data_IF_381105628600
#
_entry.id   IF_381105628600
#
_cell.length_a   1.000
_cell.length_b   1.000
_cell.length_c   1.000
_cell.angle_alpha   90.00
_cell.angle_beta   90.00
_cell.angle_gamma   90.00
#
_symmetry.space_group_name_H-M   'P 1'
#
loop_
_entity.id
_entity.type
_entity.pdbx_description
1 polymer ?
#
# COMPACT_ATOMS: atom_id res chain seq x y z
N UNK A 1 -5.24 -0.16 5.10
CA UNK A 1 -6.26 -0.83 4.88
C UNK A 1 -7.19 -2.30 5.33
N UNK A 2 -8.35 -2.05 5.65
CA UNK A 2 -9.13 -3.92 6.25
C UNK A 2 -8.18 -4.71 5.76
N UNK A 3 -8.50 -5.93 6.73
CA UNK A 3 -7.57 -7.38 5.92
C UNK A 3 -8.98 -7.48 4.97
N UNK A 4 -8.22 -8.41 4.20
CA UNK A 4 -8.81 -8.68 2.82
C UNK A 4 -9.47 -7.56 1.69
N UNK A 5 -9.32 -6.72 1.40
CA UNK A 5 -8.81 -6.12 0.69
C UNK A 5 -8.16 -5.65 0.07
N UNK A 6 -8.34 -5.21 -1.01
CA UNK A 6 -7.26 -4.54 -2.76
C UNK A 6 -7.71 -3.06 -2.31
N UNK A 7 -6.66 -2.34 -3.04
CA UNK A 7 -6.54 -1.11 -3.86
C UNK A 7 -5.71 -0.95 -5.05
N UNK A 8 -6.26 0.12 -5.55
CA UNK A 8 -4.96 0.81 -7.00
C UNK A 8 -4.89 1.79 -6.56
N UNK A 9 -3.43 2.47 -6.61
CA UNK A 9 -3.14 3.70 -5.93
C UNK A 9 -2.77 4.49 -7.71
N UNK A 10 -2.94 5.72 -7.40
CA UNK A 10 -2.73 6.44 -8.72
C UNK A 10 -1.29 5.63 -9.57
N UNK A 11 0.23 5.18 -8.84
CA UNK A 11 0.87 5.39 -9.32
C UNK A 11 0.62 3.95 -10.47
N UNK A 12 -0.27 3.12 -10.37
CA UNK A 12 -0.86 1.40 -10.70
C UNK A 12 -0.49 0.67 -9.74
N UNK A 13 -0.03 1.00 -8.71
CA UNK A 13 0.30 -0.45 -7.82
C UNK A 13 -1.38 -1.09 -7.08
N UNK A 14 -1.30 -2.10 -6.96
CA UNK A 14 -2.66 -3.08 -6.55
C UNK A 14 -2.15 -3.05 -5.22
N UNK A 15 -1.92 -2.47 -4.31
CA UNK A 15 -2.10 -2.28 -2.49
C UNK A 15 -2.67 -3.94 -2.16
N UNK A 16 -3.13 -4.57 -1.49
CA UNK A 16 -3.56 -5.67 -0.94
C UNK A 16 -3.14 -6.04 0.46
N UNK A 17 -4.29 -6.45 1.68
CA UNK A 17 -4.02 -6.93 2.96
C UNK A 17 -4.56 -7.90 2.88
N UNK A 18 -4.21 -8.92 3.94
CA UNK A 18 -4.33 -10.56 3.97
C UNK A 18 -4.14 -11.46 4.33
N UNK A 19 -4.65 -11.51 6.06
CA UNK A 19 -4.32 -12.69 7.28
C UNK A 19 -4.29 -13.74 6.37
N UNK A 20 -4.56 -14.06 5.49
CA UNK A 20 -5.18 -15.60 4.73
C UNK A 20 -3.76 -15.55 3.82
N UNK A 21 -3.00 -16.51 3.26
CA UNK A 21 -2.50 -16.98 2.34
C UNK A 21 -2.94 -17.46 1.10
N UNK A 22 -2.67 -16.31 -0.13
CA UNK A 22 -3.20 -16.31 -1.59
C UNK A 22 -2.33 -16.70 -2.24
N UNK A 23 -2.83 -17.69 -2.99
CA UNK A 23 -2.52 -18.43 -4.15
C UNK A 23 -2.89 -18.37 -5.40
N UNK A 24 -3.90 -17.70 -5.63
CA UNK A 24 -4.69 -16.95 -6.82
C UNK A 24 -5.21 -15.32 -6.81
N UNK A 25 -5.29 -15.23 -7.81
CA UNK A 25 -6.16 -13.91 -7.78
C UNK A 25 -6.49 -13.55 -9.10
N UNK A 26 -7.89 -12.88 -9.32
CA UNK A 26 -8.19 -12.30 -10.34
C UNK A 26 -8.68 -10.91 -10.30
N UNK A 27 -8.89 -9.72 -11.02
CA UNK A 27 -9.84 -8.81 -10.67
C UNK A 27 -9.49 -7.85 -12.30
N UNK A 28 -10.67 -7.22 -12.46
CA UNK A 28 -10.99 -5.94 -13.64
C UNK A 28 -10.49 -4.78 -13.24
N UNK A 29 -9.82 -3.53 -13.72
CA UNK A 29 -9.37 -2.82 -13.55
C UNK A 29 -10.43 -1.71 -14.37
N UNK A 30 -10.88 -1.06 -13.67
CA UNK A 30 -12.03 0.08 -13.61
C UNK A 30 -11.66 1.23 -14.06
N UNK A 31 -11.78 2.19 -15.34
CA UNK A 31 -11.61 3.75 -15.48
C UNK A 31 -10.09 3.85 -16.54
N UNK A 32 -9.67 2.38 -16.74
CA UNK A 32 -8.37 2.32 -17.74
C UNK A 32 -7.51 1.71 -18.28
N UNK A 33 -7.14 1.09 -19.09
CA UNK A 33 -6.56 -0.16 -19.84
C UNK A 33 -5.40 -0.66 -19.48
N UNK A 34 -5.41 -1.55 -19.44
CA UNK A 34 -3.87 -2.60 -18.83
C UNK A 34 -2.60 -2.68 -20.10
N UNK A 35 -1.83 -2.22 -19.48
CA UNK A 35 -0.57 -2.29 -20.84
C UNK A 35 -0.15 -3.29 -20.59
N UNK A 36 0.15 -3.38 -18.98
CA UNK A 36 1.70 -4.53 -18.72
C UNK A 36 0.77 -4.79 -17.20
N UNK A 37 1.23 -5.95 -16.74
CA UNK A 37 1.05 -6.03 -15.37
C UNK A 37 2.40 -7.23 -14.50
N UNK A 38 3.22 -6.92 -13.80
CA UNK A 38 3.91 -7.08 -13.61
C UNK A 38 4.59 -6.90 -11.86
N UNK A 39 5.84 -7.41 -11.13
CA UNK A 39 6.67 -6.81 -10.33
C UNK A 39 5.53 -7.61 -9.15
N UNK A 40 5.50 -6.58 -7.84
CA UNK A 40 4.92 -7.19 -6.65
C UNK A 40 4.98 -8.26 -5.84
N UNK A 41 4.84 -8.81 -4.98
CA UNK A 41 4.86 -9.91 -4.22
C UNK A 41 4.63 -11.38 -5.09
N UNK A 42 3.04 -11.11 -6.18
CA UNK A 42 2.85 -11.69 -6.94
C UNK A 42 4.00 -12.51 -7.46
N UNK A 43 4.84 -11.56 -8.56
CA UNK A 43 6.19 -11.69 -9.38
C UNK A 43 7.30 -12.54 -8.46
N UNK A 44 7.27 -11.71 -7.29
CA UNK A 44 8.42 -12.31 -5.92
C UNK A 44 8.32 -13.70 -5.45
N UNK A 45 6.95 -14.11 -5.60
CA UNK A 45 7.04 -15.90 -5.10
C UNK A 45 6.77 -16.41 -6.43
N UNK A 46 6.91 -15.51 -7.77
CA UNK A 46 6.87 -16.78 -9.30
C UNK A 46 5.45 -17.01 -9.57
N UNK A 47 4.52 -16.20 -9.36
CA UNK A 47 3.59 -16.11 -9.94
C UNK A 47 3.35 -16.24 -11.37
N UNK A 48 2.58 -17.22 -11.63
CA UNK A 48 2.22 -16.78 -13.70
C UNK A 48 1.21 -15.76 -13.56
N UNK A 49 1.62 -14.78 -14.06
CA UNK A 49 1.15 -13.46 -14.33
C UNK A 49 0.31 -13.38 -15.68
N UNK A 50 -0.77 -13.21 -16.07
CA UNK A 50 -1.58 -12.85 -17.48
C UNK A 50 -2.40 -11.18 -17.75
N UNK A 51 -2.52 -10.61 -18.15
CA UNK A 51 -3.49 -9.23 -18.22
C UNK A 51 -3.74 -9.42 -19.60
N UNK A 52 -4.76 -8.47 -19.69
CA UNK A 52 -5.31 -8.59 -21.09
C UNK A 52 -5.83 -6.44 -20.80
N UNK A 53 -6.73 -6.02 -21.71
CA UNK A 53 -6.86 -4.98 -21.60
C UNK A 53 -8.20 -4.45 -20.39
N UNK A 54 -8.20 -5.46 -19.67
CA UNK A 54 -9.73 -4.94 -18.57
C UNK A 54 -9.36 -6.11 -17.74
N UNK A 55 -8.32 -6.77 -17.59
CA UNK A 55 -8.27 -8.09 -16.33
C UNK A 55 -7.15 -8.43 -16.28
N UNK A 56 -6.49 -8.39 -15.05
CA UNK A 56 -5.42 -9.30 -14.51
C UNK A 56 -5.63 -10.57 -13.71
N UNK A 57 -4.75 -11.55 -14.22
CA UNK A 57 -4.66 -12.62 -13.47
C UNK A 57 -3.20 -13.25 -12.81
N UNK A 58 -3.37 -13.21 -12.07
CA UNK A 58 -2.21 -14.29 -11.35
C UNK A 58 -2.34 -15.65 -10.34
N UNK A 59 -1.67 -16.77 -10.77
CA UNK A 59 -1.45 -18.09 -9.90
C UNK A 59 -0.22 -18.52 -10.01
N UNK A 60 -0.31 -19.16 -8.95
CA UNK A 60 0.73 -19.71 -8.21
C UNK A 60 0.59 -21.87 -8.79
N UNK A 61 1.44 -22.06 -9.55
CA UNK A 61 1.96 -23.16 -10.06
C UNK A 61 2.63 -23.96 -9.43
N UNK A 62 3.49 -23.34 -8.29
CA UNK A 62 4.65 -24.65 -7.25
C UNK A 62 3.50 -24.46 -6.27
N UNK A 63 2.91 -23.87 -5.91
CA UNK A 63 2.14 -23.94 -4.74
C UNK A 63 2.40 -22.82 -3.67
N UNK A 64 3.27 -21.86 -4.26
CA UNK A 64 3.93 -20.09 -3.40
C UNK A 64 2.49 -19.50 -2.95
N UNK A 65 2.67 -18.86 -2.36
CA UNK A 65 1.75 -18.12 -1.61
C UNK A 65 2.50 -16.82 -0.94
N UNK A 66 1.65 -15.45 -0.89
CA UNK A 66 2.13 -14.50 0.06
C UNK A 66 0.67 -14.30 1.02
N UNK A 67 0.91 -13.54 1.91
CA UNK A 67 0.21 -12.73 2.52
C UNK A 67 0.59 -11.93 3.62
N UNK A 68 -0.42 -11.15 4.66
CA UNK A 68 0.09 -10.00 4.94
C UNK A 68 -0.18 -8.37 4.05
N UNK A 69 0.46 -7.83 4.05
CA UNK A 69 0.00 -6.48 3.16
C UNK A 69 1.51 -5.91 2.46
N UNK A 70 1.08 -5.01 1.43
CA UNK A 70 2.07 -4.96 0.40
C UNK A 70 1.33 -5.09 -1.13
N UNK A 71 2.86 -4.55 -1.96
CA UNK A 71 1.68 -4.37 -3.04
C UNK A 71 1.57 -5.65 -3.80
N UNK A 72 0.77 -6.03 -4.28
CA UNK A 72 0.25 -8.06 -5.21
C UNK A 72 1.19 -7.42 -6.37
N UNK A 73 0.86 -6.35 -7.07
CA UNK A 73 1.19 -6.26 -8.18
C UNK A 73 0.99 -4.75 -9.04
N UNK A 74 2.20 -4.42 -10.04
CA UNK A 74 2.17 -3.24 -10.69
C UNK A 74 1.76 -3.38 -11.57
N UNK A 75 1.08 -2.28 -12.22
CA UNK A 75 0.42 -2.24 -13.83
C UNK A 75 0.60 -0.74 -14.51
N UNK A 76 0.83 -1.12 -15.63
CA UNK A 76 1.06 -0.30 -16.33
C UNK A 76 -0.04 0.05 -17.04
N UNK A 77 -0.85 1.21 -16.85
CA UNK A 77 -2.44 2.00 -17.38
C UNK A 77 -1.93 2.89 -18.90
N UNK A 78 -3.05 2.69 -19.34
CA UNK A 78 -3.41 3.84 -20.29
C UNK A 78 -4.54 4.75 -19.88
N UNK A 79 -4.23 5.64 -18.65
CA UNK A 79 -5.06 6.15 -17.80
C UNK A 79 -4.62 5.93 -16.45
N UNK A 80 -6.01 6.68 -15.93
CA UNK A 80 -5.57 6.58 -14.08
C UNK A 80 -7.19 5.55 -13.96
N UNK A 81 -6.93 4.45 -13.53
CA UNK A 81 -7.88 3.59 -12.73
C UNK A 81 -8.84 4.44 -11.82
N UNK A 82 -10.47 3.54 -11.71
CA UNK A 82 -11.20 4.52 -11.07
C UNK A 82 -11.35 3.35 -9.94
N UNK A 83 -11.32 1.89 -9.74
CA UNK A 83 -11.31 0.99 -9.06
C UNK A 83 -11.00 -0.09 -9.61
N UNK A 84 -11.20 -1.05 -8.60
CA UNK A 84 -10.94 -3.05 -9.00
C UNK A 84 -12.60 -3.63 -8.88
N UNK A 85 -12.67 -4.46 -9.80
CA UNK A 85 -14.11 -4.73 -10.11
C UNK A 85 -14.15 -6.05 -10.13
N UNK A 86 -15.05 -7.29 -10.10
CA UNK A 86 -14.60 -8.99 -10.43
C UNK A 86 -13.68 -9.51 -9.30
N UNK A 87 -13.40 -8.72 -8.57
CA UNK A 87 -12.19 -9.59 -7.02
C UNK A 87 -12.31 -10.80 -7.42
N UNK A 88 -11.74 -12.15 -7.56
CA UNK A 88 -11.52 -13.16 -6.96
C UNK A 88 -10.15 -13.89 -6.75
N UNK A 89 -10.15 -13.65 -5.42
CA UNK A 89 -8.81 -14.24 -4.72
C UNK A 89 -9.33 -15.60 -3.63
N UNK A 90 -8.31 -16.22 -4.25
CA UNK A 90 -7.94 -17.95 -3.75
C UNK A 90 -6.71 -18.29 -2.74
N UNK A 91 -7.08 -18.93 -1.87
CA UNK A 91 -5.83 -19.56 -1.28
C UNK A 91 -5.48 -20.73 -1.95
N UNK A 92 -4.23 -21.58 -1.20
CA UNK A 92 -3.73 -22.99 -2.41
C UNK A 92 -4.36 -23.58 -2.07
N UNK A 93 -5.86 -24.19 -1.36
CA UNK A 93 -6.59 -25.38 -1.79
C UNK A 93 -7.70 -25.09 -2.66
N UNK A 94 -7.69 -23.87 -3.56
CA UNK A 94 -8.69 -23.23 -4.56
C UNK A 94 -9.61 -22.83 -3.85
N UNK A 95 -10.08 -22.51 -2.35
CA UNK A 95 -10.88 -21.98 -1.77
C UNK A 95 -10.90 -20.20 -1.62
N UNK A 96 -12.00 -19.34 -2.55
CA UNK A 96 -12.06 -18.51 -2.82
C UNK A 96 -12.12 -17.75 -1.08
N UNK A 97 -11.41 -16.88 -1.28
CA UNK A 97 -11.29 -15.82 0.22
C UNK A 97 -12.05 -14.19 -0.40
N UNK A 98 -12.96 -14.29 0.61
CA UNK A 98 -13.62 -12.88 -0.21
C UNK A 98 -13.27 -11.58 0.30
N UNK A 99 -12.87 -10.85 -0.49
CA UNK A 99 -12.10 -9.79 -0.94
C UNK A 99 -12.74 -8.62 -1.38
N UNK A 100 -12.98 -7.19 -0.95
CA UNK A 100 -13.27 -6.48 -0.87
C UNK A 100 -12.09 -4.89 -1.52
N UNK A 101 -13.21 -4.08 -2.41
CA UNK A 101 -12.26 -2.94 -3.02
C UNK A 101 -12.24 -1.78 -1.91
N UNK A 102 -11.24 -1.40 -1.49
CA UNK A 102 -10.99 -0.40 -0.68
C UNK A 102 -10.28 0.79 -1.46
N UNK A 103 -11.86 1.70 -1.42
CA UNK A 103 -11.86 3.18 -1.94
C UNK A 103 -11.11 4.45 -1.20
N UNK A 104 -10.93 4.22 0.23
CA UNK A 104 -9.98 5.11 0.73
C UNK A 104 -8.66 5.01 1.00
N UNK A 105 -7.77 4.96 -0.06
CA UNK A 105 -6.50 5.16 0.12
C UNK A 105 -6.01 6.05 -0.84
N UNK A 106 -5.29 7.22 0.30
CA UNK A 106 -4.55 8.04 -0.58
C UNK A 106 -3.21 7.64 -1.24
N UNK A 107 -1.97 8.39 -1.82
CA UNK A 107 -1.30 7.27 -2.66
C UNK A 107 -0.17 7.27 -1.71
N UNK A 108 -0.28 6.49 -0.66
CA UNK A 108 0.27 5.58 0.45
C UNK A 108 0.52 4.37 0.86
N UNK A 109 1.63 4.01 1.31
CA UNK A 109 1.86 2.62 1.42
C UNK A 109 1.11 2.16 2.17
N UNK A 110 0.92 0.38 1.91
CA UNK A 110 -0.11 -0.47 2.29
C UNK A 110 -0.70 -1.04 3.46
N UNK A 111 0.41 -0.32 4.85
CA UNK A 111 0.50 -1.41 5.78
C UNK A 111 0.56 -0.32 6.94
N UNK A 112 0.08 -0.50 8.08
CA UNK A 112 0.30 0.04 9.21
C UNK A 112 1.17 -1.20 9.73
N UNK A 113 2.72 -1.25 10.25
CA UNK A 113 3.79 -2.45 10.96
C UNK A 113 4.33 -2.35 9.85
N UNK A 114 4.98 -0.99 8.33
CA UNK A 114 5.88 -1.19 7.91
C UNK A 114 7.00 -0.55 8.31
N UNK A 115 7.28 0.27 9.62
CA UNK A 115 7.68 1.26 9.82
C UNK A 115 8.45 2.21 9.24
N UNK A 116 7.46 2.72 8.07
CA UNK A 116 7.10 4.20 7.39
C UNK A 116 5.61 5.07 7.40
N UNK A 117 5.75 5.97 8.28
CA UNK A 117 4.54 6.85 8.11
C UNK A 117 4.18 7.16 7.31
N UNK A 118 3.57 6.87 6.34
CA UNK A 118 3.41 6.97 4.59
C UNK A 118 1.37 6.97 4.39
N UNK A 119 1.34 7.28 3.56
CA UNK A 119 0.22 7.91 2.89
C UNK A 119 -1.31 8.70 3.31
N UNK A 120 -2.42 7.92 4.07
CA UNK A 120 -3.26 7.70 4.84
C UNK A 120 -3.10 7.41 6.07
N UNK A 121 -1.67 6.59 6.30
CA UNK A 121 -1.66 6.72 7.78
C UNK A 121 -1.57 7.81 8.98
N UNK A 122 -2.52 8.01 9.87
CA UNK A 122 -2.33 8.89 10.99
C UNK A 122 -1.90 7.89 12.37
N UNK A 123 -1.16 8.71 13.67
CA UNK A 123 -1.67 8.37 14.64
C UNK A 123 -2.63 7.81 15.36
N UNK A 124 -3.76 8.01 15.00
CA UNK A 124 -4.98 7.34 15.20
C UNK A 124 -5.35 5.67 14.40
N UNK A 125 -5.01 6.33 13.31
CA UNK A 125 -5.16 4.99 12.61
C UNK A 125 -4.38 3.73 12.48
N UNK A 126 -3.04 4.26 12.52
CA UNK A 126 -1.86 3.67 12.07
C UNK A 126 -0.64 4.13 13.78
N UNK A 127 -0.94 3.93 15.07
CA UNK A 127 -0.16 4.47 16.07
C UNK A 127 1.25 3.49 15.67
N UNK A 128 1.57 2.45 15.46
CA UNK A 128 2.17 2.10 15.32
C UNK A 128 3.96 2.25 14.46
N UNK A 129 3.40 3.16 13.27
CA UNK A 129 4.45 3.60 12.24
C UNK A 129 4.09 4.91 12.15
N UNK A 130 2.93 5.89 12.54
CA UNK A 130 2.69 7.34 12.95
C UNK A 130 2.96 7.35 14.93
N UNK A 131 2.74 6.98 15.14
CA UNK A 131 2.42 6.66 16.90
C UNK A 131 4.06 7.35 17.09
N UNK A 132 4.83 7.78 16.20
CA UNK A 132 6.38 8.33 17.63
C UNK A 132 5.44 9.43 18.08
N UNK A 133 5.54 9.83 19.28
CA UNK A 133 5.52 10.50 20.21
C UNK A 133 5.42 11.92 19.76
N UNK A 134 4.38 12.34 20.57
CA UNK A 134 3.63 13.46 20.42
C UNK A 134 4.74 14.70 19.57
N UNK A 135 5.20 15.23 18.74
CA UNK A 135 5.63 16.21 18.48
C UNK A 135 4.60 17.66 19.14
N UNK A 136 4.44 17.37 20.38
CA UNK A 136 3.98 18.06 21.55
C UNK A 136 5.31 18.69 21.48
N UNK A 137 5.96 19.46 21.29
CA UNK A 137 7.09 20.39 21.31
C UNK A 137 7.30 20.76 22.73
N UNK A 138 8.04 19.75 23.34
CA UNK A 138 8.41 19.94 25.01
C UNK A 138 9.98 20.75 24.24
N UNK A 139 9.80 21.57 22.85
CA UNK A 139 11.38 22.22 22.52
C UNK A 139 11.18 23.55 23.65
N UNK A 140 12.10 23.13 24.22
CA UNK A 140 13.14 24.00 25.36
C UNK A 140 13.38 25.43 25.26
N UNK A 141 13.86 25.65 24.21
CA UNK A 141 14.31 27.04 23.17
C UNK A 141 15.04 26.99 22.89
N UNK A 142 15.95 26.23 22.77
CA UNK A 142 17.45 26.00 22.62
C UNK A 142 17.44 25.32 21.42
N UNK A 143 18.29 25.81 20.30
CA UNK A 143 18.63 25.15 18.93
C UNK A 143 19.19 24.05 19.28
N UNK A 144 20.22 23.62 20.47
CA UNK A 144 20.60 22.35 20.48
C UNK A 144 19.84 21.23 20.97
N UNK A 145 18.98 21.60 21.18
CA UNK A 145 17.66 20.48 21.72
C UNK A 145 17.13 20.13 20.34
N UNK A 146 17.16 20.86 19.31
CA UNK A 146 16.57 20.28 17.84
C UNK A 146 17.01 19.13 17.38
N UNK A 147 16.51 18.53 16.57
CA UNK A 147 16.67 17.53 15.83
C UNK A 147 18.03 18.16 14.59
N UNK A 148 18.69 17.19 14.20
CA UNK A 148 20.04 17.16 13.37
C UNK A 148 19.53 17.82 12.45
N UNK A 149 19.58 19.10 11.53
CA UNK A 149 19.27 19.46 10.48
C UNK A 149 17.88 19.89 10.42
N UNK A 150 17.39 20.68 11.27
CA UNK A 150 16.02 21.30 11.70
C UNK A 150 16.11 22.57 11.45
N UNK A 151 15.25 23.27 11.16
CA UNK A 151 15.09 24.91 11.32
C UNK A 151 13.92 24.96 11.85
N UNK A 152 13.55 26.07 12.90
CA UNK A 152 12.79 26.76 13.76
C UNK A 152 12.72 28.18 13.87
N UNK A 153 11.62 28.91 13.99
CA UNK A 153 11.62 30.24 13.79
C UNK A 153 10.65 30.82 14.87
N UNK A 154 11.75 31.30 15.77
CA UNK A 154 11.11 31.73 17.05
C UNK A 154 9.54 32.74 16.75
N UNK A 155 8.71 33.52 18.07
CA UNK A 155 7.91 33.96 17.37
C UNK A 155 8.02 35.75 17.52
N UNK A 156 9.73 35.75 17.94
CA UNK A 156 10.40 37.24 17.26
C UNK A 156 10.73 37.16 16.01
N UNK A 157 10.95 36.40 15.06
CA UNK A 157 11.41 36.33 14.02
C UNK A 157 12.69 35.73 13.98
N UNK A 158 13.62 35.66 14.81
CA UNK A 158 14.89 34.62 14.74
C UNK A 158 14.83 32.94 14.25
N UNK A 159 15.47 32.61 13.44
CA UNK A 159 15.79 31.56 12.96
C UNK A 159 16.79 30.87 13.60
N UNK A 160 16.34 29.95 14.31
CA UNK A 160 17.61 28.69 14.61
C UNK A 160 17.80 27.45 14.14
N UNK A 161 18.54 26.98 13.89
CA UNK A 161 19.15 25.60 12.97
C UNK A 161 19.83 24.87 13.92
N UNK A 162 20.00 23.21 13.90
CA UNK A 162 21.12 22.86 14.14
C UNK A 162 21.62 21.70 13.28
#
# INVERSE_FOLDING_TARGET
>A
MPDYSLHVASDGSVLYNSSSPIAGFQFNVDGASVLSASGGDAEAQGFMISSSAESVLGFSLSGATFSGCGTMIELELDGYATGLSGIIISDGAGVEIAFTYFEGGGDGGPCCGDGECNGDEDADSCPEDCGGDDCEESWDGDACSMDVNSIHVTSSGAVLYN
#
